data_IF_087903664591
#
_entry.id   IF_087903664591
#
_cell.length_a   1.000
_cell.length_b   1.000
_cell.length_c   1.000
_cell.angle_alpha   90.00
_cell.angle_beta   90.00
_cell.angle_gamma   90.00
#
_symmetry.space_group_name_H-M   'P 1'
#
loop_
_entity.id
_entity.type
_entity.pdbx_description
1 polymer ?
#
# COMPACT_ATOMS: atom_id res chain seq x y z
N UNK A 1 1.17 23.81 -22.46
CA UNK A 1 1.64 23.09 -21.44
C UNK A 1 2.55 22.21 -21.71
N UNK A 2 3.50 21.79 -21.47
CA UNK A 2 4.48 20.64 -20.70
C UNK A 2 4.06 19.18 -20.68
N UNK A 3 4.06 18.71 -21.73
CA UNK A 3 3.44 17.11 -21.83
C UNK A 3 4.06 16.17 -21.58
N UNK A 4 4.46 15.97 -20.16
CA UNK A 4 5.22 14.96 -19.45
C UNK A 4 4.61 13.86 -19.16
N UNK A 5 4.84 12.89 -18.12
CA UNK A 5 4.47 11.83 -18.04
C UNK A 5 3.66 11.52 -17.12
N UNK A 6 4.31 12.80 -15.97
CA UNK A 6 2.89 13.15 -14.97
C UNK A 6 1.70 13.78 -15.30
N UNK A 7 1.97 14.48 -16.25
CA UNK A 7 0.23 14.86 -16.95
C UNK A 7 -0.64 14.06 -17.53
N UNK A 8 0.20 13.32 -18.32
CA UNK A 8 -0.30 12.23 -19.73
C UNK A 8 -0.81 11.00 -19.20
N UNK A 9 -0.25 10.86 -18.17
CA UNK A 9 -0.63 9.58 -17.63
C UNK A 9 -0.63 9.38 -16.15
N UNK A 10 0.16 9.46 -15.26
CA UNK A 10 -0.10 9.91 -13.85
C UNK A 10 -1.35 10.09 -13.32
N UNK A 11 -1.80 11.83 -13.33
CA UNK A 11 -2.76 12.25 -13.59
C UNK A 11 -4.06 11.55 -14.38
N UNK A 12 -3.94 11.51 -14.83
CA UNK A 12 -5.50 10.50 -15.73
C UNK A 12 -5.70 9.21 -14.69
N UNK A 13 -4.41 8.15 -14.44
CA UNK A 13 -4.71 7.15 -13.71
C UNK A 13 -5.30 7.39 -12.12
N UNK A 14 -4.83 8.94 -11.66
CA UNK A 14 -5.33 9.29 -10.23
C UNK A 14 -6.90 9.31 -10.30
N UNK A 15 -6.79 10.47 -11.43
CA UNK A 15 -8.86 11.18 -11.72
C UNK A 15 -9.71 9.13 -11.85
N UNK A 16 -8.68 8.36 -12.41
CA UNK A 16 -9.62 7.12 -12.67
C UNK A 16 -9.80 6.40 -11.18
N UNK A 17 -9.10 6.88 -10.23
CA UNK A 17 -9.42 5.78 -9.13
C UNK A 17 -9.90 6.44 -8.31
N UNK A 18 -10.46 7.81 -8.20
CA UNK A 18 -11.01 9.08 -7.89
C UNK A 18 -13.02 8.36 -8.35
N UNK A 19 -12.53 8.47 -9.55
CA UNK A 19 -14.03 8.04 -10.26
C UNK A 19 -14.29 6.55 -9.67
N UNK A 20 -13.54 5.87 -9.20
CA UNK A 20 -13.73 4.14 -8.74
C UNK A 20 -13.99 4.22 -7.01
N UNK A 21 -14.12 4.92 -6.63
CA UNK A 21 -14.18 5.32 -5.24
C UNK A 21 -13.01 5.52 -4.40
N UNK A 22 -12.05 5.45 -4.87
CA UNK A 22 -10.71 5.46 -3.94
C UNK A 22 -10.60 7.09 -3.19
N UNK A 23 -10.11 7.21 -2.21
CA UNK A 23 -9.10 8.50 -2.15
C UNK A 23 -7.94 8.55 -2.18
N UNK A 24 -7.30 9.89 -1.92
CA UNK A 24 -6.19 10.00 -2.26
C UNK A 24 -5.55 9.80 -0.25
N UNK A 25 -4.33 9.91 -0.29
CA UNK A 25 -3.33 9.33 0.75
C UNK A 25 -2.19 10.09 0.65
N UNK A 26 -2.25 11.74 1.47
CA UNK A 26 -0.98 12.32 1.36
C UNK A 26 -0.17 11.66 2.48
N UNK A 27 1.55 11.88 1.72
CA UNK A 27 2.54 11.48 2.40
C UNK A 27 2.99 12.75 3.34
N UNK A 28 2.10 13.98 3.48
CA UNK A 28 2.68 14.91 4.55
C UNK A 28 2.10 14.56 5.55
N UNK A 29 1.08 13.96 5.81
CA UNK A 29 0.34 13.64 7.04
C UNK A 29 0.26 11.93 7.52
N UNK A 30 1.09 11.69 6.46
CA UNK A 30 0.95 10.22 6.75
C UNK A 30 1.57 9.61 7.93
N UNK A 31 1.09 8.80 8.64
CA UNK A 31 1.77 8.35 9.82
C UNK A 31 2.01 6.70 9.20
N UNK A 32 2.99 6.15 9.16
CA UNK A 32 3.52 4.74 8.21
C UNK A 32 4.82 4.16 9.41
N UNK A 33 3.87 2.79 9.33
CA UNK A 33 5.32 2.21 9.41
C UNK A 33 6.30 1.59 8.82
N UNK A 34 7.37 1.91 9.00
CA UNK A 34 8.64 1.98 8.53
C UNK A 34 9.15 0.44 7.54
N UNK A 35 8.56 -0.90 8.50
CA UNK A 35 8.71 -1.82 7.97
C UNK A 35 7.98 -2.43 6.69
N UNK A 36 6.46 -2.46 7.20
CA UNK A 36 5.62 -2.74 6.61
C UNK A 36 4.71 -1.57 5.29
N UNK A 37 5.48 -0.65 5.72
CA UNK A 37 4.68 0.94 4.60
C UNK A 37 3.22 0.71 4.77
N UNK A 38 2.68 0.45 6.43
CA UNK A 38 1.17 0.42 6.00
C UNK A 38 1.15 1.88 6.91
N UNK A 39 0.05 2.74 6.65
CA UNK A 39 -0.72 3.59 7.02
C UNK A 39 -1.24 3.57 8.30
N UNK A 40 -0.91 3.91 9.17
CA UNK A 40 -1.65 3.62 10.51
C UNK A 40 -3.16 4.72 10.95
N UNK A 41 -2.73 5.73 10.28
CA UNK A 41 -3.85 6.24 10.14
C UNK A 41 -4.88 6.08 9.26
N UNK A 42 -4.72 5.22 8.86
CA UNK A 42 -5.91 4.36 7.78
C UNK A 42 -5.98 2.62 8.38
N UNK A 43 -5.16 2.51 8.59
CA UNK A 43 -5.02 0.68 9.45
C UNK A 43 -5.89 0.47 10.23
N UNK A 44 -5.55 1.30 11.68
CA UNK A 44 -6.24 1.32 12.85
C UNK A 44 -7.77 1.53 12.32
N UNK A 45 -8.18 2.17 12.18
CA UNK A 45 -9.57 2.74 11.94
C UNK A 45 -10.78 1.60 10.77
N UNK A 46 -9.79 1.06 9.63
CA UNK A 46 -10.09 -0.02 8.97
C UNK A 46 -10.03 -1.32 9.50
N UNK A 47 -9.09 -1.69 10.33
CA UNK A 47 -9.20 -2.80 11.34
C UNK A 47 -10.24 -2.48 12.47
N UNK A 48 -10.61 -1.97 13.22
CA UNK A 48 -11.50 -1.65 13.76
C UNK A 48 -13.04 -1.77 13.35
N UNK A 49 -13.37 -1.18 11.95
CA UNK A 49 -14.74 -1.57 11.41
C UNK A 49 -14.81 -2.42 11.01
N UNK A 50 -14.17 -3.51 10.54
CA UNK A 50 -14.26 -4.84 9.75
C UNK A 50 -13.86 -6.13 10.71
N UNK A 51 -13.53 -5.41 12.10
CA UNK A 51 -13.36 -6.52 13.40
C UNK A 51 -14.27 -6.23 14.56
N UNK A 52 -14.72 -5.54 14.20
CA UNK A 52 -16.34 -4.64 15.23
C UNK A 52 -15.63 -4.78 16.64
N UNK A 53 -14.03 -4.10 16.52
CA UNK A 53 -13.71 -4.45 17.90
C UNK A 53 -12.26 -3.37 17.92
N UNK A 54 -12.24 -2.48 19.14
CA UNK A 54 -10.94 -1.57 19.58
C UNK A 54 -9.79 -2.44 19.71
N UNK A 55 -8.48 -1.53 18.80
CA UNK A 55 -7.62 -2.01 19.28
C UNK A 55 -6.76 -0.72 20.04
N UNK A 56 -5.81 -1.03 20.93
CA UNK A 56 -4.56 -0.43 21.81
C UNK A 56 -3.91 -0.74 20.87
N UNK A 57 -3.04 0.53 21.12
CA UNK A 57 -1.62 0.82 20.43
C UNK A 57 -0.99 -0.53 20.56
N UNK A 58 -0.99 -1.43 21.70
CA UNK A 58 -0.12 -2.45 21.44
C UNK A 58 -0.59 -3.39 20.70
N UNK A 59 -1.80 -3.40 20.73
CA UNK A 59 -2.08 -4.59 19.94
C UNK A 59 -2.22 -4.27 18.28
N UNK A 60 -1.98 -2.96 17.97
CA UNK A 60 -1.90 -2.59 16.56
C UNK A 60 -0.34 -3.11 16.29
N UNK A 61 0.41 -2.56 16.99
CA UNK A 61 1.91 -2.67 17.18
C UNK A 61 2.72 -4.12 16.89
N UNK A 62 1.97 -5.45 17.62
CA UNK A 62 1.52 -6.51 17.73
C UNK A 62 0.72 -7.17 16.63
N UNK A 63 0.24 -6.73 15.80
CA UNK A 63 -0.30 -6.84 14.28
C UNK A 63 0.69 -6.54 13.35
N UNK A 64 1.36 -5.41 13.51
CA UNK A 64 2.42 -5.03 12.40
C UNK A 64 3.69 -5.86 12.70
N UNK A 65 4.28 -6.48 13.70
CA UNK A 65 5.08 -7.46 14.07
C UNK A 65 4.53 -8.76 13.29
N UNK A 66 3.77 -9.03 13.39
CA UNK A 66 3.36 -10.54 12.85
C UNK A 66 3.10 -10.15 11.34
N UNK A 67 2.45 -8.98 10.90
CA UNK A 67 2.54 -9.00 9.51
C UNK A 67 3.91 -9.15 8.76
N UNK A 68 4.87 -8.14 9.50
CA UNK A 68 6.30 -8.47 9.04
C UNK A 68 6.74 -9.10 9.07
N UNK A 69 6.93 -9.74 9.73
CA UNK A 69 7.45 -11.72 10.14
C UNK A 69 6.95 -12.09 8.99
N UNK A 70 5.77 -12.04 8.57
CA UNK A 70 4.69 -13.05 7.77
C UNK A 70 5.42 -12.82 5.94
N UNK A 71 5.48 -11.13 5.89
CA UNK A 71 5.98 -10.67 4.74
C UNK A 71 7.51 -11.35 4.66
N UNK A 72 8.28 -11.76 5.56
CA UNK A 72 9.81 -11.56 5.12
C UNK A 72 9.55 -13.49 5.23
N UNK A 73 8.96 -13.90 5.25
CA UNK A 73 9.46 -15.29 4.94
C UNK A 73 9.59 -15.26 3.73
N UNK A 74 10.23 -16.82 3.33
CA UNK A 74 10.99 -16.96 1.50
C UNK A 74 9.62 -17.81 1.15
N UNK A 75 8.26 -17.79 1.13
CA UNK A 75 7.25 -18.28 0.83
C UNK A 75 6.53 -17.88 -0.05
N UNK A 76 6.78 -17.12 -1.18
CA UNK A 76 6.50 -16.13 -2.41
C UNK A 76 4.93 -15.26 -1.55
N UNK A 77 4.70 -15.47 -0.39
CA UNK A 77 3.24 -14.21 0.32
C UNK A 77 2.52 -15.33 0.42
N UNK A 78 2.90 -16.87 0.59
CA UNK A 78 1.45 -18.07 0.79
C UNK A 78 0.99 -17.97 2.32
N UNK A 79 1.60 -17.23 2.98
CA UNK A 79 1.55 -17.27 4.50
C UNK A 79 0.64 -15.88 4.20
N UNK A 80 1.19 -15.03 4.31
CA UNK A 80 0.26 -13.85 3.75
C UNK A 80 -0.71 -13.83 3.02
N UNK A 81 -1.30 -13.83 2.23
CA UNK A 81 -2.12 -14.67 1.24
C UNK A 81 -2.99 -15.46 1.99
N UNK A 82 -2.96 -16.49 2.80
CA UNK A 82 -3.50 -17.07 3.49
C UNK A 82 -4.58 -16.24 4.63
N UNK A 83 -3.31 -15.42 5.46
CA UNK A 83 -4.20 -14.86 6.81
C UNK A 83 -5.85 -13.75 5.66
N UNK A 84 -5.21 -13.44 5.01
CA UNK A 84 -6.54 -12.31 4.49
C UNK A 84 -7.26 -13.36 4.28
N UNK A 85 -7.03 -14.50 3.25
CA UNK A 85 -8.49 -15.00 2.28
C UNK A 85 -9.10 -16.17 3.79
N UNK A 86 -8.13 -16.06 4.51
CA UNK A 86 -8.74 -17.40 6.09
C UNK A 86 -8.00 -16.80 7.45
N UNK A 87 -8.11 -16.14 8.33
CA UNK A 87 -7.49 -15.82 9.11
C UNK A 87 -7.32 -16.78 10.19
N UNK A 88 -7.94 -17.50 10.06
CA UNK A 88 -8.30 -18.48 11.60
C UNK A 88 -7.98 -18.11 12.35
N UNK A 89 -8.72 -17.36 13.10
CA UNK A 89 -8.76 -16.52 14.41
C UNK A 89 -7.55 -15.50 14.57
N UNK A 90 -7.11 -15.42 13.58
CA UNK A 90 -5.93 -14.06 13.69
C UNK A 90 -7.47 -13.02 13.53
N UNK A 91 -6.88 -10.94 13.14
CA UNK A 91 -7.74 -10.43 12.67
C UNK A 91 -8.18 -9.99 11.44
N UNK A 92 -8.83 -9.92 10.77
CA UNK A 92 -9.62 -9.69 9.70
C UNK A 92 -8.97 -8.70 9.20
N UNK A 93 -8.22 -8.68 7.75
CA UNK A 93 -7.11 -7.81 7.18
C UNK A 93 -8.07 -7.05 5.98
N UNK A 94 -9.02 -7.33 5.11
CA UNK A 94 -9.63 -7.46 4.90
C UNK A 94 -10.76 -8.12 4.90
N UNK A 95 -12.03 -7.29 4.70
CA UNK A 95 -13.84 -7.45 4.61
C UNK A 95 -14.37 -8.49 3.09
N UNK A 96 -13.74 -9.46 2.79
CA UNK A 96 -14.04 -10.43 1.41
C UNK A 96 -15.38 -10.49 1.60
N UNK A 97 -16.36 -10.43 2.48
CA UNK A 97 -18.12 -10.61 2.36
C UNK A 97 -18.49 -9.02 1.93
N UNK A 98 -17.84 -8.46 2.58
CA UNK A 98 -18.40 -6.73 1.85
C UNK A 98 -17.33 -5.78 2.11
N UNK A 99 -16.92 -5.79 0.18
CA UNK A 99 -16.55 -4.83 0.46
C UNK A 99 -15.99 -3.73 -0.09
N UNK A 100 -17.19 -3.25 0.29
CA UNK A 100 -17.51 -1.82 0.80
C UNK A 100 -17.56 -1.15 2.18
N UNK A 101 -17.14 -2.61 3.08
CA UNK A 101 -16.71 -2.27 4.29
C UNK A 101 -14.96 -2.18 4.59
N UNK A 102 -14.53 -2.28 3.31
CA UNK A 102 -12.63 -1.82 3.16
C UNK A 102 -12.72 -0.09 2.77
N UNK A 103 -11.53 -0.17 3.35
CA UNK A 103 -10.70 1.69 2.91
C UNK A 103 -9.81 1.34 1.51
N UNK A 104 -10.69 2.28 0.74
CA UNK A 104 -9.83 2.35 -0.85
C UNK A 104 -9.06 3.17 -0.73
N UNK A 105 -7.49 3.43 -1.20
CA UNK A 105 -7.02 4.70 -1.39
C UNK A 105 -5.77 4.83 -2.44
N UNK A 106 -4.95 6.00 -2.73
CA UNK A 106 -4.06 6.04 -3.50
C UNK A 106 -3.07 6.52 -3.07
N UNK A 107 -1.91 6.46 -2.99
CA UNK A 107 -1.05 7.41 -2.63
C UNK A 107 0.12 7.24 -3.80
N UNK A 108 0.94 8.53 -4.07
CA UNK A 108 1.67 8.76 -5.21
C UNK A 108 3.19 8.44 -4.56
N UNK A 109 4.16 7.90 -5.16
CA UNK A 109 5.63 8.26 -5.05
C UNK A 109 5.88 7.71 -3.60
N UNK A 110 5.26 6.78 -2.88
CA UNK A 110 5.41 6.56 -1.68
C UNK A 110 7.15 5.43 -1.92
N UNK A 111 8.04 5.65 -0.77
CA UNK A 111 9.49 5.47 -0.91
C UNK A 111 9.54 3.70 -0.20
N UNK A 112 10.17 2.90 -0.87
CA UNK A 112 10.41 1.71 0.27
C UNK A 112 11.89 1.88 0.16
N UNK A 113 12.73 2.45 1.14
CA UNK A 113 13.82 2.15 2.00
C UNK A 113 14.10 1.54 2.40
N UNK A 114 15.09 0.70 2.32
CA UNK A 114 15.74 -0.16 3.19
C UNK A 114 16.34 0.60 4.16
N UNK A 115 16.85 1.74 4.58
CA UNK A 115 17.61 1.92 5.81
C UNK A 115 16.28 3.43 5.68
N UNK A 116 16.08 3.65 7.36
CA UNK A 116 15.25 4.85 7.73
C UNK A 116 16.35 6.07 7.45
N UNK A 117 15.76 7.32 6.85
CA UNK A 117 16.45 8.64 6.57
C UNK A 117 17.16 7.86 5.83
N UNK A 118 17.96 7.57 4.71
CA UNK A 118 18.20 7.49 3.31
C UNK A 118 17.65 7.31 2.05
N UNK A 119 18.08 7.68 1.04
CA UNK A 119 17.61 7.40 0.03
C UNK A 119 18.27 6.58 -0.59
N UNK A 120 19.04 5.51 -0.33
CA UNK A 120 20.00 4.47 -0.90
C UNK A 120 19.13 3.14 -1.26
N UNK A 121 19.04 2.34 -2.34
CA UNK A 121 18.09 1.69 -3.07
C UNK A 121 16.81 1.97 -2.87
N UNK A 122 16.43 2.83 -2.86
CA UNK A 122 14.93 3.29 -2.72
C UNK A 122 14.19 3.12 -4.12
N UNK A 123 13.41 2.16 -3.77
CA UNK A 123 12.18 1.72 -5.18
C UNK A 123 10.96 2.56 -4.21
N UNK A 124 10.51 3.60 -5.52
CA UNK A 124 9.58 4.16 -5.26
C UNK A 124 8.48 4.48 -6.68
N UNK A 125 7.69 3.47 -7.10
CA UNK A 125 6.42 3.50 -7.63
C UNK A 125 5.74 4.94 -7.89
N UNK A 126 5.13 4.89 -9.13
CA UNK A 126 4.59 6.65 -9.03
C UNK A 126 3.21 6.31 -8.37
N UNK A 127 2.57 5.24 -8.33
CA UNK A 127 0.94 5.34 -7.42
C UNK A 127 1.16 3.82 -6.95
N UNK A 128 1.07 3.92 -5.36
CA UNK A 128 0.41 2.77 -4.44
C UNK A 128 -1.12 2.53 -4.70
N UNK A 129 -1.58 1.40 -4.32
CA UNK A 129 -2.95 0.81 -4.09
C UNK A 129 -3.13 0.23 -2.77
N UNK A 130 -3.74 1.40 -1.78
CA UNK A 130 -4.00 0.89 -0.74
C UNK A 130 -5.10 0.50 -0.45
N UNK A 131 -5.29 -0.76 0.35
CA UNK A 131 -6.49 -1.17 1.13
C UNK A 131 -6.52 -1.34 2.55
N UNK A 132 -7.53 -1.02 3.38
CA UNK A 132 -7.26 -1.00 4.85
C UNK A 132 -6.13 0.17 5.24
N UNK A 133 -4.88 0.88 4.17
CA UNK A 133 -3.62 1.74 4.66
C UNK A 133 -2.71 0.30 4.32
N UNK A 134 -2.93 -1.06 3.81
CA UNK A 134 -1.95 -1.65 3.66
C UNK A 134 -1.81 -1.25 2.12
N UNK A 135 -0.31 -1.11 1.23
CA UNK A 135 0.22 -1.48 0.25
C UNK A 135 0.00 -2.67 -0.28
N UNK A 136 -1.12 -2.80 -0.94
CA UNK A 136 -1.13 -4.09 -2.00
C UNK A 136 -0.79 -4.28 -3.52
N UNK A 137 -0.58 -2.97 -4.31
CA UNK A 137 -0.42 -3.12 -5.51
C UNK A 137 1.07 -1.78 -5.61
N UNK A 138 1.16 -1.30 -6.88
CA UNK A 138 1.42 -0.31 -7.76
C UNK A 138 1.03 -0.63 -9.01
N UNK A 139 1.38 0.60 -9.59
CA UNK A 139 1.07 1.09 -10.68
C UNK A 139 2.47 1.95 -11.17
N UNK A 140 3.48 1.32 -12.01
CA UNK A 140 4.19 2.36 -12.81
C UNK A 140 3.66 2.62 -13.84
N UNK A 141 3.95 4.25 -13.89
CA UNK A 141 3.51 5.11 -15.29
C UNK A 141 4.65 4.70 -16.24
N UNK A 142 4.28 4.82 -17.56
CA UNK A 142 5.36 5.19 -18.66
C UNK A 142 4.97 5.73 -19.62
N UNK A 143 5.78 6.13 -20.53
CA UNK A 143 5.99 6.64 -21.56
C UNK A 143 5.19 5.99 -23.02
N UNK A 144 4.40 5.87 -23.62
CA UNK A 144 3.98 4.94 -25.33
C UNK A 144 5.21 5.47 -25.95
N UNK A 145 6.43 3.92 -26.28
CA UNK A 145 7.43 3.99 -26.95
C UNK A 145 8.86 4.26 -26.24
N UNK A 146 8.97 3.94 -25.17
CA UNK A 146 10.30 4.39 -24.07
C UNK A 146 10.84 2.32 -24.43
N UNK A 147 11.95 2.88 -25.36
CA UNK A 147 12.89 1.56 -25.77
C UNK A 147 13.56 0.83 -24.99
N UNK A 148 13.46 0.99 -23.40
CA UNK A 148 13.98 0.59 -22.59
C UNK A 148 13.22 -0.56 -21.67
N UNK A 149 12.14 -0.54 -21.45
CA UNK A 149 11.70 -1.45 -21.15
C UNK A 149 11.16 -1.43 -19.56
N UNK A 150 10.63 -2.48 -18.68
CA UNK A 150 10.41 -2.49 -17.10
C UNK A 150 11.92 -2.50 -16.44
N UNK A 151 12.93 -2.93 -16.98
CA UNK A 151 14.42 -2.88 -16.08
C UNK A 151 14.80 -1.72 -15.83
N UNK A 152 15.09 -0.51 -16.45
CA UNK A 152 15.53 0.38 -16.01
C UNK A 152 15.52 1.24 -14.94
N UNK A 153 14.02 0.91 -14.32
CA UNK A 153 13.93 1.96 -12.85
C UNK A 153 13.79 1.05 -11.65
N UNK A 154 14.54 -0.21 -11.57
CA UNK A 154 14.55 -0.94 -10.64
C UNK A 154 16.42 -0.35 -9.53
N UNK A 155 16.77 0.52 -10.46
CA UNK A 155 18.54 0.93 -9.86
C UNK A 155 18.66 2.04 -10.52
N UNK A 156 17.19 3.13 -9.49
CA UNK A 156 18.06 4.22 -9.42
C UNK A 156 17.62 4.83 -8.00
#
# INVERSE_FOLDING_TARGET
>A
MIFNEDTRVKLPATIHFFRLGYSYQSLKEADIDFNTKIFLNRFRPSLERINNKTFSNNEIQSILIDINSIIKTNDLGKEFYNWLINPLGKVKLIDFDNIENNDFAIVDELPFTIQKDTKEGSFRPDINILINGIPFAFLEVKKPNNEGGIQKNLIE
#
